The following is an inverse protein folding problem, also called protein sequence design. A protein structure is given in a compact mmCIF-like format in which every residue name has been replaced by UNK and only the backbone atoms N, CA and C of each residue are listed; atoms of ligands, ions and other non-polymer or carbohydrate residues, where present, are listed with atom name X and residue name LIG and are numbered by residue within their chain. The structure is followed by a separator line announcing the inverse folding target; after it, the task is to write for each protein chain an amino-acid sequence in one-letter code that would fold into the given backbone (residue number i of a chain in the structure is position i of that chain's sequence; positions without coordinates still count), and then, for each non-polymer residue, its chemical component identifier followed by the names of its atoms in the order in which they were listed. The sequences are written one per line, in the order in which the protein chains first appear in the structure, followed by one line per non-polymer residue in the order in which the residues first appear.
data_IF_612647582945
#
_entry.id   IF_612647582945
#
_cell.length_a   1.000
_cell.length_b   1.000
_cell.length_c   1.000
_cell.angle_alpha   90.00
_cell.angle_beta   90.00
_cell.angle_gamma   90.00
#
_symmetry.space_group_name_H-M   'P 1'
#
loop_
_entity.id
_entity.type
_entity.pdbx_description
1 polymer ?
#
# COMPACT_ATOMS: atom_id res chain seq x y z
N UNK A 1 13.66 5.92 3.58
CA UNK A 1 13.93 6.59 5.28
C UNK A 1 12.70 7.76 5.73
N UNK A 2 12.54 8.85 4.48
CA UNK A 2 11.58 9.54 4.48
C UNK A 2 10.53 9.43 4.86
N UNK A 3 9.42 8.35 4.52
CA UNK A 3 8.08 8.27 4.62
C UNK A 3 8.38 8.11 6.69
N UNK A 4 8.88 7.14 7.03
CA UNK A 4 9.41 6.60 8.31
C UNK A 4 9.44 7.72 9.42
N UNK A 5 10.34 8.80 8.93
CA UNK A 5 10.46 10.01 9.47
C UNK A 5 9.06 10.90 9.38
N UNK A 6 8.46 10.69 8.44
CA UNK A 6 7.24 11.72 7.94
C UNK A 6 6.11 11.41 9.17
N UNK A 7 6.55 9.91 9.50
CA UNK A 7 5.08 9.47 10.37
C UNK A 7 4.77 10.48 11.61
N UNK A 8 5.74 11.24 12.21
CA UNK A 8 5.36 12.07 13.15
C UNK A 8 4.86 13.69 12.88
N UNK A 9 4.37 14.03 11.18
CA UNK A 9 3.87 14.75 10.50
C UNK A 9 2.00 14.50 10.99
N UNK A 10 1.71 13.33 10.98
CA UNK A 10 0.50 12.88 11.36
C UNK A 10 0.27 12.50 12.79
N UNK A 11 -1.17 13.29 13.11
CA UNK A 11 -1.61 13.36 14.46
C UNK A 11 -2.19 11.59 15.09
N UNK A 12 -1.24 10.67 14.72
CA UNK A 12 -1.57 9.31 14.72
C UNK A 12 -0.48 8.36 15.81
N UNK A 13 -0.49 8.10 16.67
CA UNK A 13 0.75 7.31 17.26
C UNK A 13 0.73 5.88 16.21
N UNK A 14 2.11 5.79 16.15
CA UNK A 14 2.34 4.33 15.36
C UNK A 14 2.40 3.33 16.60
N UNK A 15 2.20 2.19 16.00
CA UNK A 15 2.48 0.97 16.79
C UNK A 15 3.50 0.17 16.35
N UNK A 16 4.49 -0.44 17.21
CA UNK A 16 5.48 -1.86 16.43
C UNK A 16 4.32 -3.17 16.35
N UNK A 17 4.58 -3.72 15.44
CA UNK A 17 4.15 -5.36 14.96
C UNK A 17 5.36 -6.21 15.72
N UNK A 18 6.57 -5.68 14.99
CA UNK A 18 7.37 -6.86 14.60
C UNK A 18 8.55 -6.19 15.17
N UNK A 19 9.91 -6.83 15.79
CA UNK A 19 11.26 -6.09 15.27
C UNK A 19 11.44 -6.92 14.53
N UNK A 20 12.60 -6.17 13.82
CA UNK A 20 13.31 -6.92 12.39
C UNK A 20 14.64 -7.51 12.56
N UNK A 21 15.54 -8.07 12.50
CA UNK A 21 16.67 -8.47 11.75
C UNK A 21 18.00 -7.65 12.62
N UNK A 22 17.53 -6.13 12.57
CA UNK A 22 18.25 -5.49 13.01
C UNK A 22 17.96 -4.46 14.23
N UNK A 23 16.72 -5.15 14.36
CA UNK A 23 16.30 -4.51 15.75
C UNK A 23 15.08 -3.32 15.69
N UNK A 24 15.14 -3.08 14.43
CA UNK A 24 13.69 -1.97 14.26
C UNK A 24 12.46 -2.51 13.90
N UNK A 25 11.66 -1.22 14.00
CA UNK A 25 10.32 -1.48 14.24
C UNK A 25 9.67 -1.96 12.87
N UNK A 26 8.70 -2.82 12.66
CA UNK A 26 7.82 -2.27 11.73
C UNK A 26 6.22 -1.67 12.19
N UNK A 27 6.18 -0.44 11.65
CA UNK A 27 5.19 -0.04 12.45
C UNK A 27 3.89 0.30 11.59
N UNK A 28 2.77 0.25 12.51
CA UNK A 28 1.76 0.47 11.35
C UNK A 28 1.15 1.82 12.06
N UNK A 29 -0.33 2.03 11.74
CA UNK A 29 -1.20 2.99 12.01
C UNK A 29 -2.54 2.72 11.85
N UNK A 30 -3.46 2.75 13.17
CA UNK A 30 -5.26 2.95 13.22
C UNK A 30 -5.31 3.96 12.98
N UNK A 31 -6.38 4.31 11.85
CA UNK A 31 -7.01 5.08 11.68
C UNK A 31 -8.76 4.46 11.42
N UNK A 32 -9.51 5.46 11.54
CA UNK A 32 -10.62 5.66 11.53
C UNK A 32 -11.19 5.01 13.04
N UNK A 33 -12.72 4.70 13.13
CA UNK A 33 -13.43 3.83 13.89
C UNK A 33 -13.06 2.69 14.16
N UNK A 34 -12.41 2.43 15.14
CA UNK A 34 -11.59 1.08 15.25
C UNK A 34 -12.88 0.00 16.09
N UNK A 35 -14.52 0.43 16.34
CA UNK A 35 -15.75 -0.25 16.33
C UNK A 35 -16.12 -0.24 14.90
N UNK A 36 -15.58 -0.04 14.03
CA UNK A 36 -16.93 -0.84 12.77
C UNK A 36 -16.34 -1.50 12.57
N UNK A 37 -17.46 -2.25 11.69
CA UNK A 37 -17.95 -3.69 11.37
C UNK A 37 -16.43 -3.94 10.43
N UNK A 38 -16.27 -3.00 9.35
CA UNK A 38 -15.15 -3.21 8.28
C UNK A 38 -13.96 -3.28 8.45
N UNK A 39 -13.42 -4.07 7.94
CA UNK A 39 -12.06 -3.92 8.52
C UNK A 39 -11.06 -3.66 7.14
N UNK A 40 -10.05 -2.73 6.90
CA UNK A 40 -9.22 -2.40 6.02
C UNK A 40 -7.34 -2.69 6.25
N UNK A 41 -6.83 -3.50 5.67
CA UNK A 41 -5.61 -2.94 5.36
C UNK A 41 -4.76 -3.23 4.12
N UNK A 42 -3.78 -2.09 4.42
CA UNK A 42 -3.05 -1.04 3.17
C UNK A 42 -1.19 -1.59 3.75
N UNK A 43 -0.80 -2.57 3.36
CA UNK A 43 0.82 -2.80 3.64
C UNK A 43 1.77 -2.09 2.36
N UNK A 44 2.66 -1.49 2.35
CA UNK A 44 3.47 -1.10 1.66
C UNK A 44 4.73 -1.45 1.52
N UNK A 45 5.95 -1.59 0.65
CA UNK A 45 7.31 -1.89 1.13
C UNK A 45 7.68 -3.08 1.77
N UNK A 46 7.21 -4.21 1.42
CA UNK A 46 7.68 -5.53 1.33
C UNK A 46 8.80 -5.87 0.57
N UNK A 47 9.38 -5.62 -0.70
CA UNK A 47 10.36 -5.74 -1.49
C UNK A 47 11.04 -3.75 -1.35
N UNK A 48 12.44 -3.56 -0.45
CA UNK A 48 13.23 -2.73 -0.27
C UNK A 48 13.23 -1.90 -1.52
N UNK A 49 13.60 -2.17 -2.89
CA UNK A 49 13.71 -1.15 -3.94
C UNK A 49 12.52 -0.22 -4.82
N UNK A 50 11.40 -0.80 -4.35
CA UNK A 50 10.58 -0.90 -4.63
C UNK A 50 9.40 0.76 -4.13
N UNK A 51 10.76 1.75 -3.75
CA UNK A 51 10.56 2.91 -3.77
C UNK A 51 9.29 4.21 -3.90
N UNK A 52 8.48 4.22 -5.23
CA UNK A 52 7.41 4.34 -5.58
C UNK A 52 6.26 3.79 -4.20
N UNK A 53 6.15 2.74 -3.97
CA UNK A 53 4.99 2.05 -2.95
C UNK A 53 5.11 3.14 -1.96
N UNK A 54 6.05 3.55 -1.24
CA UNK A 54 6.23 5.04 -0.13
C UNK A 54 5.44 5.99 -0.46
N UNK A 55 5.56 6.29 -1.78
CA UNK A 55 4.56 7.58 -2.53
C UNK A 55 3.51 7.03 -2.68
N UNK A 56 2.90 6.28 -2.83
CA UNK A 56 1.67 5.81 -3.05
C UNK A 56 0.96 5.95 -2.06
N UNK A 57 1.77 5.20 -0.59
CA UNK A 57 0.96 5.29 0.60
C UNK A 57 1.04 6.01 1.53
N UNK A 58 2.00 7.44 1.00
CA UNK A 58 2.05 8.86 1.65
C UNK A 58 0.92 9.26 1.06
N UNK A 59 0.94 9.13 -0.39
CA UNK A 59 -0.47 9.86 -0.87
C UNK A 59 -1.81 9.17 -0.21
N UNK A 60 -2.03 7.80 0.21
CA UNK A 60 -3.35 7.03 0.86
C UNK A 60 -3.57 7.60 2.34
N UNK A 61 -1.91 8.70 3.18
CA UNK A 61 -2.08 8.79 4.39
C UNK A 61 -2.51 10.56 4.28
N UNK A 62 -2.09 10.88 2.91
CA UNK A 62 -3.01 12.41 3.28
C UNK A 62 -3.71 12.30 2.64
N UNK A 63 -4.36 11.70 1.88
CA UNK A 63 -5.64 11.45 1.88
C UNK A 63 -6.82 11.26 2.86
N UNK A 64 -6.23 10.50 3.45
CA UNK A 64 -7.26 9.85 4.89
C UNK A 64 -7.05 10.66 6.01
N UNK A 65 -5.55 11.38 6.25
CA UNK A 65 -5.94 12.25 7.65
C UNK A 65 -6.05 13.98 6.97
N UNK A 66 -5.89 14.05 5.38
CA UNK A 66 -5.77 15.51 5.31
C UNK A 66 -7.11 16.07 4.05
N UNK A 67 -7.82 14.75 4.23
CA UNK A 67 -8.60 15.30 2.90
C UNK A 67 -10.38 15.37 3.61
N UNK A 68 -11.39 16.22 3.72
CA UNK A 68 -12.60 16.07 3.97
C UNK A 68 -13.90 15.09 3.68
N UNK A 69 -13.63 14.66 2.36
CA UNK A 69 -13.65 13.89 1.29
C UNK A 69 -13.30 12.55 2.41
N UNK A 70 -12.50 12.03 2.74
CA UNK A 70 -12.07 10.64 3.55
C UNK A 70 -13.07 10.89 4.90
N UNK A 71 -13.72 11.57 5.31
CA UNK A 71 -14.04 11.85 6.90
C UNK A 71 -15.47 10.53 7.11
N UNK A 72 -16.01 10.46 5.69
CA UNK A 72 -17.17 8.97 5.41
C UNK A 72 -16.76 8.01 5.74
N UNK A 73 -15.27 7.84 4.91
CA UNK A 73 -14.26 6.48 5.12
C UNK A 73 -14.05 6.25 6.69
N UNK A 74 -13.48 7.13 7.06
CA UNK A 74 -13.01 7.46 8.29
C UNK A 74 -14.17 6.90 9.60
N UNK A 75 -15.32 7.49 9.34
CA UNK A 75 -16.10 6.73 10.20
C UNK A 75 -17.00 5.54 9.98
N UNK A 76 -16.75 5.32 8.89
CA UNK A 76 -17.42 3.66 8.95
C UNK A 76 -16.48 2.37 8.84
N UNK A 77 -14.95 2.53 8.59
CA UNK A 77 -14.11 1.36 8.34
C UNK A 77 -12.72 1.81 9.39
N UNK A 78 -12.45 0.27 9.94
CA UNK A 78 -11.08 0.66 11.05
C UNK A 78 -10.29 0.17 9.81
N UNK A 79 -9.27 1.31 10.07
CA UNK A 79 -7.82 1.11 8.89
C UNK A 79 -6.61 0.49 9.73
N UNK A 80 -5.83 -0.31 9.11
CA UNK A 80 -4.56 -0.44 9.59
C UNK A 80 -3.60 -0.82 8.36
N UNK A 81 -2.62 0.62 8.48
CA UNK A 81 -1.63 0.61 7.57
C UNK A 81 -0.45 0.37 8.06
N UNK A 82 0.02 -0.29 6.96
CA UNK A 82 2.05 -0.56 7.67
C UNK A 82 2.77 0.33 6.11
N UNK A 83 2.90 1.56 6.81
CA UNK A 83 3.70 2.35 5.84
C UNK A 83 5.07 1.34 5.23
N UNK A 84 5.52 0.84 5.86
CA UNK A 84 6.83 -0.06 5.59
C UNK A 84 7.32 -1.21 5.99
N UNK A 85 7.36 -2.25 5.24
CA UNK A 85 7.08 -3.60 6.02
C UNK A 85 8.42 -4.16 6.09
N UNK A 86 9.46 -3.58 5.31
CA UNK A 86 11.05 -4.01 5.32
C UNK A 86 12.26 -2.88 5.83
N UNK A 87 11.79 -2.28 6.84
CA UNK A 87 12.67 -0.90 7.11
C UNK A 87 13.99 -1.42 7.03
N UNK A 88 14.83 -2.69 7.49
CA UNK A 88 16.06 -3.18 7.11
C UNK A 88 16.64 -3.14 6.15
N UNK A 89 15.74 -3.91 4.90
CA UNK A 89 16.02 -4.29 3.76
C UNK A 89 16.30 -2.71 2.64
N UNK A 90 15.35 -1.89 3.43
CA UNK A 90 15.20 -0.75 2.58
C UNK A 90 17.01 0.60 3.09
N UNK A 91 17.32 0.10 4.65
CA UNK A 91 18.33 0.62 5.21
C UNK A 91 19.77 0.30 4.51
N UNK A 92 19.95 -0.82 4.25
CA UNK A 92 20.31 -2.00 3.51
C UNK A 92 21.18 -1.49 2.37
N UNK A 93 19.36 -1.01 1.67
CA UNK A 93 20.02 -0.78 -0.17
C UNK A 93 19.84 -2.10 -1.08
N UNK A 94 18.84 -2.93 -0.32
CA UNK A 94 18.44 -4.17 -1.16
C UNK A 94 17.48 -3.75 -1.76
N UNK A 95 17.24 -4.56 -2.66
CA UNK A 95 15.97 -4.46 -4.06
C UNK A 95 15.28 -5.07 -3.70
N UNK A 96 14.99 -6.68 -3.15
CA UNK A 96 14.07 -7.44 -2.79
C UNK A 96 13.96 -8.44 -1.53
N UNK A 97 14.53 -8.36 -0.46
CA UNK A 97 15.13 -9.59 0.54
C UNK A 97 14.97 -8.32 1.92
N UNK A 98 14.55 -8.71 2.55
CA UNK A 98 15.24 -8.59 4.46
C UNK A 98 16.76 -8.89 4.04
N UNK A 99 17.01 -8.58 6.10
CA UNK A 99 18.34 -8.77 5.84
C UNK A 99 18.90 -10.35 6.09
N UNK A 100 17.73 -11.38 6.52
CA UNK A 100 18.11 -12.76 6.25
C UNK A 100 17.54 -13.57 4.61
N UNK A 101 17.87 -12.24 4.23
CA UNK A 101 17.74 -12.73 2.56
C UNK A 101 16.11 -13.96 1.97
N UNK A 102 14.89 -13.21 3.15
CA UNK A 102 13.59 -13.61 2.84
C UNK A 102 12.77 -12.44 2.25
N UNK A 103 12.37 -13.16 0.55
CA UNK A 103 11.24 -12.40 0.05
C UNK A 103 10.56 -12.51 1.15
N UNK A 104 9.73 -10.79 1.40
CA UNK A 104 8.58 -10.94 2.89
C UNK A 104 7.45 -11.90 1.71
N UNK A 105 7.70 -10.95 0.48
CA UNK A 105 6.19 -11.30 -0.18
C UNK A 105 5.69 -12.50 -0.90
N UNK A 106 6.70 -13.51 -0.24
CA UNK A 106 6.72 -15.00 -0.75
C UNK A 106 6.19 -15.43 0.72
N UNK A 107 6.45 -15.12 1.96
CA UNK A 107 5.93 -15.51 3.06
C UNK A 107 5.05 -14.77 4.19
N UNK A 108 4.24 -14.46 3.77
CA UNK A 108 2.83 -13.66 4.05
C UNK A 108 2.18 -14.62 5.16
N UNK A 109 2.31 -16.03 4.29
CA UNK A 109 1.46 -17.28 4.97
C UNK A 109 2.00 -18.15 6.01
N UNK A 110 3.56 -17.93 6.69
CA UNK A 110 4.31 -18.83 7.29
C UNK A 110 4.92 -17.79 8.07
N UNK A 111 6.24 -18.11 9.38
CA UNK A 111 6.72 -17.74 10.31
C UNK A 111 8.20 -17.33 9.81
N UNK A 112 8.59 -17.57 8.75
CA UNK A 112 9.89 -17.32 7.86
C UNK A 112 10.13 -16.15 8.19
N UNK A 113 9.86 -15.11 8.76
CA UNK A 113 10.47 -13.86 8.67
C UNK A 113 9.67 -13.24 9.75
N UNK A 114 10.37 -12.50 10.81
CA UNK A 114 9.24 -11.63 11.59
C UNK A 114 8.43 -10.56 11.30
N UNK A 115 8.98 -9.98 10.21
CA UNK A 115 7.96 -8.78 9.55
C UNK A 115 6.97 -9.38 9.08
N UNK A 116 6.73 -10.49 8.51
CA UNK A 116 5.17 -10.88 7.88
C UNK A 116 4.79 -11.60 8.88
N UNK A 117 5.57 -12.52 9.99
CA UNK A 117 4.82 -12.69 11.56
C UNK A 117 3.75 -11.37 12.00
N UNK A 118 4.67 -10.45 12.26
CA UNK A 118 4.01 -9.37 12.74
C UNK A 118 2.94 -8.86 12.16
N UNK A 119 2.87 -8.64 10.88
CA UNK A 119 2.04 -8.78 10.29
C UNK A 119 0.35 -9.41 10.10
N UNK A 120 0.92 -10.63 10.12
CA UNK A 120 0.13 -12.17 10.68
C UNK A 120 -0.69 -11.98 11.58
N UNK A 121 0.06 -11.58 12.44
CA UNK A 121 -0.54 -11.88 13.73
C UNK A 121 -1.69 -10.43 14.23
N UNK A 122 -1.50 -9.12 13.22
CA UNK A 122 -1.92 -8.15 13.26
C UNK A 122 -3.41 -7.95 12.65
N UNK A 123 -3.35 -8.89 11.18
CA UNK A 123 -4.35 -9.45 10.24
C UNK A 123 -5.39 -9.92 11.35
N UNK A 124 -4.52 -11.53 12.24
CA UNK A 124 -5.66 -11.95 13.11
C UNK A 124 -6.52 -11.40 14.17
N UNK A 125 -5.63 -10.50 14.33
CA UNK A 125 -6.08 -9.41 15.52
C UNK A 125 -7.52 -8.88 14.81
N UNK A 126 -7.58 -8.19 13.76
CA UNK A 126 -8.84 -7.68 13.15
C UNK A 126 -9.26 -8.40 12.38
N UNK A 127 -9.09 -9.98 12.09
CA UNK A 127 -10.27 -10.77 12.26
C UNK A 127 -11.29 -11.11 13.75
N UNK A 128 -11.11 -10.79 14.41
CA UNK A 128 -11.86 -10.88 16.10
C UNK A 128 -12.22 -9.84 16.03
N UNK A 129 -12.25 -8.88 15.53
CA UNK A 129 -12.77 -7.37 15.82
C UNK A 129 -13.67 -7.08 14.73
N UNK A 130 -13.78 -7.69 13.47
CA UNK A 130 -15.00 -7.69 12.54
C UNK A 130 -14.70 -8.35 11.25
N UNK A 131 -15.12 -7.60 9.69
CA UNK A 131 -15.26 -8.13 8.85
C UNK A 131 -14.16 -8.08 8.01
N UNK A 132 -13.23 -8.65 7.27
CA UNK A 132 -11.86 -8.12 6.91
C UNK A 132 -12.62 -7.74 5.62
N UNK A 133 -12.86 -6.69 5.20
CA UNK A 133 -13.03 -6.06 3.76
C UNK A 133 -12.23 -5.76 2.88
N UNK A 134 -10.64 -5.46 2.87
CA UNK A 134 -9.99 -5.02 2.05
C UNK A 134 -8.67 -5.67 2.63
N UNK A 135 -7.69 -6.10 1.61
CA UNK A 135 -6.42 -5.69 1.51
C UNK A 135 -6.17 -5.68 0.60
N UNK A 136 -4.45 -4.75 0.67
CA UNK A 136 -3.75 -4.14 -0.59
C UNK A 136 -2.94 -3.71 -0.07
N UNK A 137 -1.81 -4.86 -0.87
CA UNK A 137 -0.20 -4.63 -0.87
C UNK A 137 0.48 -3.96 -1.92
N UNK A 138 0.90 -2.84 -1.56
CA UNK A 138 1.40 -1.98 -2.62
C UNK A 138 2.91 -2.44 -3.01
N UNK A 139 3.11 -2.41 -3.99
CA UNK A 139 4.59 -3.10 -4.65
C UNK A 139 4.87 -1.61 -6.07
N UNK A 140 6.25 -2.27 -6.88
CA UNK A 140 6.39 -1.65 -7.95
C UNK A 140 6.72 -2.44 -8.87
N UNK A 141 6.58 -1.67 -10.25
CA UNK A 141 6.89 -3.02 -11.33
C UNK A 141 7.87 -2.29 -12.56
N UNK A 142 8.85 -3.11 -12.00
CA UNK A 142 10.21 -2.67 -13.20
C UNK A 142 9.89 -2.77 -15.10
N UNK A 143 8.84 -3.74 -14.88
CA UNK A 143 8.89 -3.99 -16.64
C UNK A 143 7.32 -3.04 -17.48
N UNK A 144 6.64 -4.08 -16.79
CA UNK A 144 5.30 -3.30 -16.96
C UNK A 144 5.27 -1.93 -16.86
N UNK A 145 4.16 -1.06 -17.50
CA UNK A 145 4.52 0.82 -17.32
C UNK A 145 2.58 0.79 -16.95
N UNK A 146 2.70 1.75 -16.01
CA UNK A 146 1.35 3.12 -15.42
C UNK A 146 1.10 1.66 -14.24
N UNK A 147 -0.32 1.98 -13.65
CA UNK A 147 -0.76 1.99 -12.09
C UNK A 147 -1.73 0.53 -12.59
N UNK A 148 -1.12 -0.77 -12.18
CA UNK A 148 -2.31 -1.28 -12.26
C UNK A 148 -2.54 -2.51 -10.89
N UNK A 149 -3.39 -3.59 -11.48
CA UNK A 149 -3.82 -4.51 -10.22
C UNK A 149 -3.57 -6.13 -10.02
N UNK A 150 -3.08 -6.37 -9.33
CA UNK A 150 -2.98 -8.19 -9.81
C UNK A 150 -4.24 -8.85 -7.97
N UNK A 151 -5.04 -9.06 -8.62
CA UNK A 151 -6.54 -9.12 -7.96
C UNK A 151 -6.46 -11.22 -7.85
N UNK A 152 -7.50 -11.77 -6.96
CA UNK A 152 -7.51 -13.01 -6.85
C UNK A 152 -8.54 -13.49 -7.52
N UNK A 153 -9.47 -13.10 -8.73
CA UNK A 153 -10.26 -13.07 -9.44
C UNK A 153 -11.27 -12.47 -8.25
N UNK A 154 -12.86 -13.24 -9.10
CA UNK A 154 -14.03 -13.09 -7.97
C UNK A 154 -14.47 -11.12 -7.65
N UNK A 155 -14.56 -11.27 -6.17
CA UNK A 155 -14.95 -9.60 -5.76
C UNK A 155 -13.61 -8.84 -6.04
N UNK A 156 -12.52 -9.43 -5.68
CA UNK A 156 -11.25 -8.35 -5.96
C UNK A 156 -11.42 -7.47 -7.39
N UNK A 157 -11.59 -8.31 -8.36
CA UNK A 157 -11.95 -7.91 -10.07
C UNK A 157 -12.94 -6.63 -9.96
N UNK A 158 -14.11 -6.84 -8.99
CA UNK A 158 -14.91 -5.61 -8.67
C UNK A 158 -14.40 -4.44 -8.31
N UNK A 159 -13.68 -4.94 -6.99
CA UNK A 159 -12.54 -3.59 -6.18
C UNK A 159 -11.57 -2.86 -7.72
N UNK A 160 -11.16 -3.89 -8.17
CA UNK A 160 -10.63 -3.14 -9.26
C UNK A 160 -10.70 -2.29 -10.28
N UNK A 161 -11.89 -3.02 -10.86
CA UNK A 161 -13.08 -2.26 -11.93
C UNK A 161 -13.56 -0.68 -11.31
N UNK A 162 -14.23 -1.18 -9.88
CA UNK A 162 -14.48 0.24 -9.27
C UNK A 162 -13.75 1.62 -9.05
N UNK A 163 -12.12 1.12 -9.01
CA UNK A 163 -10.89 1.94 -8.58
C UNK A 163 -10.83 2.43 -10.46
N UNK A 164 -11.15 1.95 -11.22
CA UNK A 164 -10.75 1.89 -12.51
C UNK A 164 -11.41 3.06 -12.86
N UNK A 165 -12.98 3.18 -13.06
CA UNK A 165 -14.17 4.34 -12.73
C UNK A 165 -14.01 5.27 -12.18
N UNK A 166 -12.85 5.52 -11.06
CA UNK A 166 -12.81 6.72 -10.68
C UNK A 166 -11.41 7.54 -11.08
N UNK A 167 -10.32 6.40 -11.46
CA UNK A 167 -9.56 7.30 -12.22
C UNK A 167 -9.09 6.56 -13.54
N UNK A 168 -8.34 7.49 -14.44
CA UNK A 168 -7.66 7.01 -15.65
C UNK A 168 -6.37 6.49 -15.98
N UNK A 169 -5.40 6.77 -13.92
CA UNK A 169 -4.60 5.98 -13.92
C UNK A 169 -4.00 4.86 -13.93
N UNK A 170 -5.62 3.77 -13.55
CA UNK A 170 -5.43 2.72 -13.14
C UNK A 170 -5.56 1.70 -14.45
N UNK A 171 -4.82 1.33 -15.03
CA UNK A 171 -5.15 -0.18 -16.23
C UNK A 171 -5.32 -1.14 -15.90
N UNK A 172 -7.05 -1.32 -15.46
CA UNK A 172 -7.63 -1.78 -15.47
C UNK A 172 -7.96 -3.28 -16.87
N UNK A 173 -8.19 -2.76 -17.72
CA UNK A 173 -8.33 -3.31 -18.73
C UNK A 173 -7.37 -4.09 -19.75
N UNK A 174 -5.89 -3.18 -19.46
CA UNK A 174 -4.81 -3.68 -20.06
C UNK A 174 -3.75 -4.35 -19.22
N UNK A 175 -2.93 -4.02 -18.46
CA UNK A 175 -2.39 -4.59 -17.32
C UNK A 175 -2.59 -5.28 -16.82
N UNK A 176 -4.02 -5.28 -15.65
CA UNK A 176 -4.09 -5.75 -15.20
C UNK A 176 -4.66 -7.17 -14.52
N UNK A 177 -4.55 -8.06 -13.85
CA UNK A 177 -4.76 -9.15 -13.95
C UNK A 177 -5.05 -9.92 -12.85
N UNK A 178 -5.54 -11.22 -12.68
CA UNK A 178 -6.46 -11.67 -11.51
C UNK A 178 -5.72 -13.13 -11.36
N UNK A 179 -5.14 -14.09 -12.28
CA UNK A 179 -4.62 -15.02 -11.85
C UNK A 179 -3.82 -15.42 -11.01
N UNK A 180 -3.93 -16.93 -9.94
CA UNK A 180 -3.31 -17.58 -8.80
C UNK A 180 -2.94 -18.69 -9.47
N UNK A 181 -1.78 -18.33 -9.13
CA UNK A 181 -0.57 -19.62 -9.35
C UNK A 181 0.17 -20.75 -8.40
N UNK A 182 -0.13 -21.74 -8.27
CA UNK A 182 0.44 -22.99 -6.91
C UNK A 182 1.62 -22.12 -6.10
N UNK A 183 2.31 -21.44 -6.97
CA UNK A 183 3.36 -20.88 -6.32
C UNK A 183 3.14 -19.26 -5.30
N UNK A 184 2.12 -18.74 -5.42
CA UNK A 184 1.40 -17.52 -5.07
C UNK A 184 1.28 -17.54 -3.59
N UNK A 185 0.93 -18.78 -3.10
CA UNK A 185 0.21 -19.19 -1.76
C UNK A 185 1.07 -18.22 -0.15
N UNK A 186 2.06 -17.89 -0.72
CA UNK A 186 3.38 -16.66 0.20
C UNK A 186 3.04 -15.77 -0.54
N UNK A 187 2.11 -14.99 -1.24
CA UNK A 187 1.81 -13.41 -2.07
C UNK A 187 0.98 -12.76 -0.80
N UNK A 188 1.31 -11.97 -0.48
CA UNK A 188 0.44 -11.20 0.58
C UNK A 188 -1.35 -11.11 -0.11
N UNK A 189 -1.32 -10.43 -1.07
CA UNK A 189 -2.98 -10.88 -1.58
C UNK A 189 -3.59 -12.56 -1.81
N UNK A 190 -2.94 -13.15 -1.82
CA UNK A 190 -3.28 -14.64 -1.49
C UNK A 190 -3.57 -15.26 -0.13
N UNK A 191 -2.35 -14.80 0.88
CA UNK A 191 -2.47 -14.84 2.04
C UNK A 191 -3.36 -14.28 2.74
N UNK A 192 -4.10 -13.30 2.70
CA UNK A 192 -5.03 -12.32 3.02
C UNK A 192 -6.30 -12.85 2.71
N UNK A 193 -6.80 -13.27 1.68
CA UNK A 193 -7.66 -13.89 0.89
C UNK A 193 -8.46 -15.30 1.91
N UNK A 194 -6.82 -15.74 1.66
CA UNK A 194 -6.90 -16.99 2.48
C UNK A 194 -7.68 -17.05 3.69
N UNK A 195 -7.52 -15.95 4.80
CA UNK A 195 -7.21 -15.09 6.31
C UNK A 195 -9.17 -14.58 6.11
N UNK A 196 -9.70 -14.59 4.79
CA UNK A 196 -11.24 -14.22 4.68
C UNK A 196 -11.01 -12.77 4.28
N UNK A 197 -10.45 -12.11 3.96
CA UNK A 197 -10.14 -10.70 2.95
C UNK A 197 -11.20 -10.89 1.56
N UNK A 198 -12.32 -10.53 1.51
CA UNK A 198 -12.89 -10.12 0.63
C UNK A 198 -12.56 -9.64 -0.31
N UNK A 199 -11.77 -8.08 -0.10
CA UNK A 199 -11.00 -7.24 -1.67
C UNK A 199 -9.76 -7.60 -1.34
N UNK A 200 -8.75 -8.69 -1.82
CA UNK A 200 -7.86 -8.96 -1.88
C UNK A 200 -6.81 -8.62 -2.83
N UNK A 201 -6.25 -7.60 -3.55
CA UNK A 201 -5.15 -7.03 -3.85
C UNK A 201 -3.79 -6.47 -3.88
N UNK A 202 -3.08 -6.72 -5.20
CA UNK A 202 -1.51 -6.16 -4.97
C UNK A 202 -1.86 -5.13 -6.44
N UNK A 203 -1.47 -3.51 -5.69
CA UNK A 203 -1.65 -2.40 -6.45
C UNK A 203 0.08 -2.32 -7.04
N UNK A 204 0.48 -2.50 -8.04
CA UNK A 204 1.78 -2.45 -9.18
C UNK A 204 1.76 -0.88 -9.48
N UNK A 205 2.68 -0.26 -9.49
CA UNK A 205 3.53 1.01 -9.67
C UNK A 205 4.29 1.28 -10.30
N UNK A 206 4.31 1.53 -11.71
CA UNK A 206 5.67 1.29 -12.71
C UNK A 206 6.90 2.07 -12.16
N UNK A 207 7.86 1.46 -12.06
CA UNK A 207 9.45 2.06 -11.92
C UNK A 207 9.70 3.05 -13.21
N UNK A 208 8.62 2.53 -14.39
CA UNK A 208 9.39 3.27 -15.63
C UNK A 208 8.06 4.33 -16.16
N UNK A 209 8.35 5.51 -16.52
CA UNK A 209 7.45 6.35 -17.06
C UNK A 209 6.31 5.92 -18.16
N UNK A 210 5.58 6.40 -18.13
CA UNK A 210 4.55 5.96 -19.22
C UNK A 210 5.15 6.84 -20.39
N UNK A 211 6.00 6.46 -20.96
CA UNK A 211 5.86 7.18 -22.56
C UNK A 211 4.38 6.92 -23.18
N UNK A 212 3.39 7.99 -22.96
CA UNK A 212 2.74 8.60 -23.95
C UNK A 212 3.47 9.02 -25.20
N UNK A 213 2.78 7.92 -26.35
CA UNK A 213 2.86 7.56 -27.55
C UNK A 213 3.98 9.08 -28.27
N UNK A 214 5.41 8.85 -28.72
CA UNK A 214 6.16 9.76 -29.18
C UNK A 214 5.41 10.72 -30.18
N UNK A 215 4.70 11.74 -29.44
CA UNK A 215 3.30 13.05 -30.40
C UNK A 215 2.66 13.41 -29.07
N UNK A 216 2.85 12.40 -28.04
CA UNK A 216 1.72 12.82 -26.87
C UNK A 216 2.09 14.08 -25.79
N UNK A 217 1.42 15.00 -25.93
CA UNK A 217 2.18 16.02 -24.97
C UNK A 217 2.99 15.67 -23.85
N UNK A 218 3.80 15.93 -23.45
CA UNK A 218 4.35 15.78 -21.78
C UNK A 218 3.87 16.62 -20.96
N UNK A 219 2.98 15.85 -19.95
CA UNK A 219 2.38 16.58 -18.71
C UNK A 219 3.88 17.65 -18.27
N UNK A 220 3.95 18.52 -18.60
CA UNK A 220 4.39 19.88 -17.91
C UNK A 220 3.61 20.43 -16.97
N UNK A 221 4.57 19.98 -15.76
CA UNK A 221 3.98 20.93 -14.89
C UNK A 221 4.09 22.42 -15.83
N UNK A 222 2.86 23.40 -16.18
CA UNK A 222 2.37 24.75 -16.20
C UNK A 222 2.92 25.28 -15.26
N UNK A 223 4.08 25.83 -15.61
CA UNK A 223 4.90 26.80 -15.09
C UNK A 223 4.66 27.75 -15.65
N UNK A 224 3.08 28.54 -15.26
CA UNK A 224 2.72 29.82 -15.92
C UNK A 224 1.80 30.13 -15.49
N UNK A 225 1.04 30.39 -15.09
CA UNK A 225 -0.25 31.93 -14.54
C UNK A 225 0.41 32.20 -12.98
N UNK A 226 1.12 33.23 -13.09
CA UNK A 226 1.14 34.25 -12.26
C UNK A 226 -0.04 34.83 -11.60
N UNK A 227 -0.92 34.35 -10.82
CA UNK A 227 -1.75 35.02 -10.19
C UNK A 227 -1.01 35.81 -8.64
N UNK A 228 -0.54 37.29 -9.10
CA UNK A 228 -0.26 37.61 -7.74
C UNK A 228 -1.03 37.07 -6.04
N UNK A 229 -0.41 37.02 -5.80
CA UNK A 229 -0.28 36.84 -3.71
C UNK A 229 0.17 38.36 -3.33
N UNK A 230 -0.64 39.04 -2.86
CA UNK A 230 -0.44 40.21 -2.07
C UNK A 230 0.54 39.33 -0.70
N UNK A 231 1.36 40.53 -0.30
CA UNK A 231 1.39 39.99 1.03
C UNK A 231 0.36 40.36 1.78
N UNK A 232 0.78 39.69 3.16
CA UNK A 232 -0.05 40.19 4.49
C UNK A 232 0.71 40.74 4.99
N UNK A 233 0.54 41.99 5.28
CA UNK A 233 1.30 43.13 5.83
C UNK A 233 0.27 42.68 7.36
N UNK A 234 1.27 42.86 8.26
CA UNK A 234 1.25 42.75 9.75
C UNK A 234 0.22 43.75 10.27
#
# INVERSE_FOLDING_TARGET
MQMLSDLARWPVEPEALALTAAGKEVLALRLGNQSAQHRVCIVARAHPGETHASWVMRGVMEFLMGDPEAQSCLAQLAWLLVPMLNPDGVMAGRTRTNLDAVDLNRHHHDDSAPETKGLKSALQAEAQEGELLAFIDIHSHSRRRGIFAIANASDGDRLVSLMASRTHLLDAAGTSRSEIRAQDAGVGRVAAASQGYKYSLTIESSLCARHVEVGGEHLLLQAGQEKLCTPFSR
#
